data_IF_334533494025
#
_entry.id   IF_334533494025
#
_cell.length_a   1.000
_cell.length_b   1.000
_cell.length_c   1.000
_cell.angle_alpha   90.00
_cell.angle_beta   90.00
_cell.angle_gamma   90.00
#
_symmetry.space_group_name_H-M   'P 1'
#
loop_
_entity.id
_entity.type
_entity.pdbx_description
1 polymer ?
#
# COMPACT_ATOMS: atom_id res chain seq x y z
N UNK A 1 -30.07 7.11 4.88
CA UNK A 1 -28.65 6.25 5.49
C UNK A 1 -28.06 6.11 6.14
N UNK A 2 -26.73 7.72 5.97
CA UNK A 2 -26.05 7.93 6.82
C UNK A 2 -26.47 8.39 8.46
N UNK A 3 -27.68 8.27 8.22
CA UNK A 3 -28.39 8.65 10.24
C UNK A 3 -28.25 7.06 10.53
N UNK A 4 -28.67 6.33 9.86
CA UNK A 4 -28.78 4.92 10.48
C UNK A 4 -27.15 4.49 10.95
N UNK A 5 -26.79 4.85 9.96
CA UNK A 5 -25.06 4.26 10.15
C UNK A 5 -24.74 5.36 11.14
N UNK A 6 -24.56 6.51 11.65
CA UNK A 6 -24.74 7.26 12.31
C UNK A 6 -25.17 6.84 13.96
N UNK A 7 -26.27 6.04 14.07
CA UNK A 7 -26.84 5.50 15.15
C UNK A 7 -26.24 4.32 15.65
N UNK A 8 -25.99 3.43 14.52
CA UNK A 8 -25.42 2.10 14.77
C UNK A 8 -23.99 2.23 15.18
N UNK A 9 -23.18 3.44 15.01
CA UNK A 9 -21.84 4.00 15.13
C UNK A 9 -21.80 4.38 16.80
N UNK A 10 -23.24 5.23 17.37
CA UNK A 10 -22.83 5.37 18.64
C UNK A 10 -23.59 4.55 19.58
N UNK A 11 -24.13 3.60 19.14
CA UNK A 11 -24.73 2.02 19.34
C UNK A 11 -23.48 1.33 20.24
N UNK A 12 -22.83 1.00 18.77
CA UNK A 12 -21.25 0.49 19.07
C UNK A 12 -20.73 1.21 20.18
N UNK A 13 -20.56 2.22 20.08
CA UNK A 13 -19.52 3.13 20.70
C UNK A 13 -19.95 2.83 22.20
N UNK A 14 -21.11 3.27 22.96
CA UNK A 14 -22.08 2.48 23.84
C UNK A 14 -21.32 1.22 24.54
N UNK A 15 -21.33 0.47 23.92
CA UNK A 15 -20.77 -0.53 24.41
C UNK A 15 -19.16 -0.76 25.26
N UNK A 16 -19.01 -1.93 26.18
CA UNK A 16 -17.93 -1.78 26.95
C UNK A 16 -16.17 -2.52 25.68
N UNK A 17 -15.83 -1.96 25.57
CA UNK A 17 -14.50 -2.50 24.45
C UNK A 17 -14.40 -4.20 24.92
N UNK A 18 -14.43 -4.44 25.76
CA UNK A 18 -14.84 -5.96 25.81
C UNK A 18 -15.55 -6.97 25.19
N UNK A 19 -16.81 -6.49 25.43
CA UNK A 19 -18.16 -6.78 24.64
C UNK A 19 -18.10 -6.82 22.99
N UNK A 20 -17.46 -5.83 22.49
CA UNK A 20 -17.21 -5.68 21.05
C UNK A 20 -16.01 -6.51 21.15
N UNK A 21 -14.86 -6.52 21.56
CA UNK A 21 -14.29 -7.90 21.25
C UNK A 21 -14.57 -9.18 21.48
N UNK A 22 -15.35 -9.44 22.52
CA UNK A 22 -16.46 -11.09 22.52
C UNK A 22 -16.86 -10.99 20.96
N UNK A 23 -17.72 -9.93 20.59
CA UNK A 23 -18.93 -9.71 19.60
C UNK A 23 -17.93 -10.29 18.74
N UNK A 24 -16.81 -9.54 18.26
CA UNK A 24 -15.86 -9.49 16.87
C UNK A 24 -15.41 -10.98 16.98
N UNK A 25 -14.86 -11.52 18.21
CA UNK A 25 -14.77 -13.13 18.43
C UNK A 25 -15.95 -14.08 17.71
N UNK A 26 -17.27 -13.82 18.13
CA UNK A 26 -18.06 -14.48 17.62
C UNK A 26 -18.65 -14.42 16.32
N UNK A 27 -18.81 -13.04 16.05
CA UNK A 27 -18.75 -12.85 14.67
C UNK A 27 -17.86 -13.34 13.59
N UNK A 28 -16.73 -13.16 13.96
CA UNK A 28 -15.63 -13.82 13.17
C UNK A 28 -15.27 -15.47 13.23
N UNK A 29 -15.92 -15.78 14.22
CA UNK A 29 -16.17 -17.45 14.30
C UNK A 29 -16.93 -17.90 13.01
N UNK A 30 -18.38 -17.10 13.23
CA UNK A 30 -19.44 -17.68 12.61
C UNK A 30 -19.18 -17.33 10.69
N UNK A 31 -18.19 -15.81 10.23
CA UNK A 31 -17.91 -16.16 9.31
C UNK A 31 -16.69 -17.29 9.02
N UNK A 32 -15.79 -17.66 9.39
CA UNK A 32 -15.34 -18.54 9.39
C UNK A 32 -15.62 -19.98 9.28
N UNK A 33 -16.47 -20.12 10.27
CA UNK A 33 -17.02 -21.53 10.07
C UNK A 33 -18.69 -22.41 9.79
N UNK A 34 -19.19 -20.98 9.31
CA UNK A 34 -20.73 -21.03 9.04
C UNK A 34 -20.72 -20.76 7.67
N UNK A 35 -20.03 -19.37 6.90
CA UNK A 35 -20.00 -18.63 5.98
C UNK A 35 -19.17 -19.10 5.27
N UNK A 36 -17.79 -19.93 5.73
CA UNK A 36 -16.72 -20.36 5.34
C UNK A 36 -15.83 -19.34 4.05
N UNK A 37 -15.82 -18.11 4.07
CA UNK A 37 -15.85 -17.78 3.21
C UNK A 37 -13.98 -17.45 2.56
N UNK A 38 -14.17 -18.25 1.31
CA UNK A 38 -12.56 -18.07 0.91
C UNK A 38 -11.89 -19.22 1.82
N UNK A 39 -12.67 -20.07 2.67
CA UNK A 39 -11.76 -20.82 3.40
C UNK A 39 -11.07 -21.71 2.91
N UNK A 40 -10.83 -22.49 1.97
CA UNK A 40 -9.92 -23.08 0.90
C UNK A 40 -8.90 -22.72 0.18
N UNK A 41 -9.26 -21.45 -0.36
CA UNK A 41 -7.94 -20.73 -0.88
C UNK A 41 -7.03 -20.07 -0.16
N UNK A 42 -7.77 -19.37 1.85
CA UNK A 42 -6.57 -18.75 2.81
C UNK A 42 -5.86 -20.11 2.95
N UNK A 43 -6.43 -21.42 3.53
CA UNK A 43 -5.08 -22.11 4.10
C UNK A 43 -4.63 -23.26 3.54
N UNK A 44 -4.85 -23.29 1.52
CA UNK A 44 -3.33 -23.12 0.81
C UNK A 44 -2.77 -22.43 0.00
N UNK A 45 -3.65 -20.94 0.55
CA UNK A 45 -2.28 -19.82 0.27
C UNK A 45 -1.67 -19.72 1.36
N UNK A 46 -1.68 -19.52 3.17
CA UNK A 46 -0.99 -20.24 4.02
C UNK A 46 -0.09 -21.01 3.82
N UNK A 47 -0.27 -22.48 3.74
CA UNK A 47 0.19 -23.19 3.29
C UNK A 47 1.56 -23.30 2.33
N UNK A 48 1.09 -22.59 1.48
CA UNK A 48 1.93 -21.80 0.59
C UNK A 48 3.07 -20.82 1.25
N UNK A 49 2.83 -20.06 2.17
CA UNK A 49 3.64 -18.32 2.57
C UNK A 49 4.31 -18.76 3.57
N UNK A 50 3.51 -20.18 4.43
CA UNK A 50 3.90 -20.17 5.92
C UNK A 50 4.18 -21.74 6.52
N UNK A 51 5.31 -22.67 5.54
CA UNK A 51 5.29 -23.52 5.26
C UNK A 51 5.23 -24.47 6.70
N UNK A 52 6.23 -23.89 7.46
CA UNK A 52 6.41 -23.99 9.05
C UNK A 52 5.28 -24.07 9.69
N UNK A 53 4.49 -23.43 9.47
CA UNK A 53 3.02 -23.06 10.48
C UNK A 53 2.19 -24.91 9.93
N UNK A 54 1.56 -25.27 11.27
CA UNK A 54 0.91 -25.96 11.31
C UNK A 54 -0.73 -26.29 10.62
N UNK A 55 -0.87 -27.48 10.68
CA UNK A 55 -2.58 -27.42 9.84
C UNK A 55 -3.48 -26.53 10.75
N UNK A 56 -3.32 -27.04 12.25
CA UNK A 56 -4.06 -26.92 13.16
C UNK A 56 -3.52 -25.11 13.43
N UNK A 57 -2.83 -24.41 13.31
CA UNK A 57 -2.40 -23.07 13.03
C UNK A 57 -2.59 -22.30 12.04
N UNK A 58 -2.80 -22.90 11.02
CA UNK A 58 -3.25 -22.18 9.09
C UNK A 58 -4.87 -22.11 9.93
N UNK A 59 -5.80 -22.79 10.28
CA UNK A 59 -7.10 -22.79 10.94
C UNK A 59 -7.13 -21.94 11.90
N UNK A 60 -6.59 -21.32 12.88
CA UNK A 60 -6.59 -20.55 13.92
C UNK A 60 -5.90 -19.40 12.95
N UNK A 61 -5.20 -19.17 12.55
CA UNK A 61 -4.78 -17.90 11.96
C UNK A 61 -6.32 -17.79 10.58
N UNK A 62 -6.77 -18.84 10.08
CA UNK A 62 -7.87 -18.05 8.97
C UNK A 62 -8.62 -17.61 10.37
N UNK A 63 -9.35 -18.24 11.21
CA UNK A 63 -10.19 -17.41 12.10
C UNK A 63 -10.23 -16.35 12.88
N UNK A 64 -8.96 -16.22 13.22
CA UNK A 64 -8.45 -14.97 14.28
C UNK A 64 -8.05 -13.77 13.03
N UNK A 65 -8.26 -13.75 11.66
CA UNK A 65 -8.11 -12.52 10.63
C UNK A 65 -9.56 -12.29 10.45
N UNK A 66 -10.52 -13.83 10.51
CA UNK A 66 -12.10 -12.91 10.44
C UNK A 66 -12.59 -12.28 11.44
N UNK A 67 -12.05 -12.75 12.85
CA UNK A 67 -12.28 -11.80 13.99
C UNK A 67 -11.74 -10.53 13.99
N UNK A 68 -10.39 -10.44 13.82
CA UNK A 68 -9.62 -9.06 13.24
C UNK A 68 -10.63 -8.25 12.32
N UNK A 69 -11.30 -8.91 11.13
CA UNK A 69 -11.88 -8.08 10.26
C UNK A 69 -13.12 -7.20 10.82
N UNK A 70 -13.77 -8.45 12.00
CA UNK A 70 -15.03 -8.01 12.22
C UNK A 70 -14.84 -6.31 13.30
N UNK A 71 -13.65 -6.85 14.19
CA UNK A 71 -13.04 -6.11 14.94
C UNK A 71 -12.66 -4.63 14.55
N UNK A 72 -11.96 -4.45 13.43
CA UNK A 72 -11.35 -3.07 12.66
C UNK A 72 -12.98 -2.65 12.01
N UNK A 73 -13.76 -3.17 11.62
CA UNK A 73 -15.34 -2.14 11.74
C UNK A 73 -15.85 -1.81 12.79
N UNK A 74 -16.04 -2.82 13.97
CA UNK A 74 -16.33 -2.77 15.01
C UNK A 74 -15.90 -1.13 15.60
N UNK A 75 -14.60 -1.30 15.65
CA UNK A 75 -13.44 0.17 15.98
C UNK A 75 -13.83 1.57 15.24
N UNK A 76 -13.82 1.15 14.03
CA UNK A 76 -14.24 2.47 12.96
C UNK A 76 -15.68 2.89 13.91
N UNK A 77 -16.25 2.26 13.64
CA UNK A 77 -17.86 2.30 14.41
C UNK A 77 -17.59 3.07 15.57
N UNK A 78 -17.05 2.25 16.95
CA UNK A 78 -17.10 2.92 17.76
C UNK A 78 -16.27 4.28 17.77
N UNK A 79 -15.02 4.92 17.26
CA UNK A 79 -14.07 5.91 17.20
C UNK A 79 -15.04 6.62 15.98
N UNK A 80 -15.69 6.50 15.64
CA UNK A 80 -16.87 7.59 14.40
C UNK A 80 -18.06 7.53 15.48
N UNK A 81 -18.54 7.06 16.73
CA UNK A 81 -19.78 7.00 17.67
C UNK A 81 -19.04 8.11 18.81
N UNK A 82 -17.87 8.23 18.65
CA UNK A 82 -17.24 9.24 19.20
C UNK A 82 -16.31 8.78 20.43
N UNK A 83 -15.65 7.62 20.52
CA UNK A 83 -14.68 6.82 20.87
C UNK A 83 -13.53 7.40 20.58
N UNK A 84 -13.08 8.79 20.62
CA UNK A 84 -11.84 9.10 19.83
C UNK A 84 -10.44 9.06 20.68
N UNK A 85 -10.85 9.33 21.48
CA UNK A 85 -9.90 9.47 22.98
C UNK A 85 -9.24 7.85 23.18
N UNK A 86 -9.84 6.85 23.39
CA UNK A 86 -10.01 5.22 23.59
C UNK A 86 -8.80 4.93 22.73
N UNK A 87 -9.04 5.56 21.49
CA UNK A 87 -7.65 5.02 20.43
C UNK A 87 -6.26 5.56 20.58
N UNK A 88 -6.68 6.81 20.87
CA UNK A 88 -5.11 7.75 21.46
C UNK A 88 -4.86 7.78 22.85
N UNK A 89 -5.40 6.91 23.47
CA UNK A 89 -4.46 6.70 24.97
C UNK A 89 -4.15 4.93 24.51
N UNK A 90 -4.89 4.23 23.66
CA UNK A 90 -4.22 3.29 23.03
C UNK A 90 -3.33 2.70 21.79
N UNK A 91 -2.49 4.01 21.58
CA UNK A 91 -1.83 3.71 20.37
C UNK A 91 -0.51 4.15 21.00
N UNK A 92 0.41 2.99 20.76
CA UNK A 92 1.84 3.20 21.10
C UNK A 92 2.42 3.60 19.57
N UNK A 93 3.73 4.38 19.67
CA UNK A 93 4.23 4.79 18.64
C UNK A 93 5.73 4.79 18.46
N UNK A 94 6.01 4.44 17.05
CA UNK A 94 7.90 3.81 16.90
C UNK A 94 7.95 4.90 15.43
N UNK A 95 9.00 5.56 15.90
CA UNK A 95 9.95 5.45 13.93
C UNK A 95 8.94 6.93 13.76
N UNK A 96 8.35 7.73 14.49
CA UNK A 96 7.84 9.04 13.69
C UNK A 96 8.85 10.05 13.24
N UNK A 97 10.35 9.60 13.43
CA UNK A 97 11.54 10.62 13.44
C UNK A 97 11.29 10.04 11.98
N UNK A 98 11.76 9.12 11.17
CA UNK A 98 11.61 8.16 9.61
C UNK A 98 10.60 9.42 9.13
N UNK A 99 9.32 9.83 9.26
CA UNK A 99 8.27 10.40 8.82
C UNK A 99 8.66 11.93 8.63
N UNK A 100 8.87 12.65 9.93
CA UNK A 100 9.82 13.62 9.77
C UNK A 100 11.20 13.67 9.10
N UNK A 101 11.91 13.28 8.84
CA UNK A 101 13.07 13.03 8.68
C UNK A 101 13.15 13.42 6.69
N UNK A 102 11.80 12.42 6.24
CA UNK A 102 11.49 12.55 5.09
C UNK A 102 10.85 13.38 4.45
N UNK A 103 9.63 13.79 5.17
CA UNK A 103 9.18 15.44 5.09
C UNK A 103 10.25 16.59 5.26
N UNK A 104 11.59 16.16 5.82
CA UNK A 104 12.35 17.29 5.96
C UNK A 104 13.29 17.31 4.80
N UNK A 105 13.30 16.45 3.79
CA UNK A 105 13.53 16.56 2.73
C UNK A 105 13.30 17.41 1.35
N UNK A 106 11.81 18.41 2.08
CA UNK A 106 11.21 19.26 1.43
C UNK A 106 10.60 18.48 -0.32
N UNK A 107 10.25 17.45 -0.35
CA UNK A 107 9.20 16.89 -1.79
C UNK A 107 7.81 15.98 -1.06
N UNK A 108 7.63 16.20 0.31
CA UNK A 108 6.94 15.40 0.61
C UNK A 108 7.21 13.90 1.32
N UNK A 109 6.26 12.78 1.16
CA UNK A 109 6.61 11.44 1.72
C UNK A 109 5.63 10.56 1.12
N UNK A 110 6.08 9.26 0.75
CA UNK A 110 5.04 8.47 -0.10
C UNK A 110 5.20 6.96 1.39
N UNK A 111 3.86 7.09 1.62
CA UNK A 111 3.61 5.72 2.49
C UNK A 111 3.58 4.72 2.31
N UNK A 112 4.53 3.73 2.18
CA UNK A 112 4.34 2.10 2.17
C UNK A 112 3.51 1.77 3.08
N UNK A 113 2.51 0.61 2.71
CA UNK A 113 1.79 -0.17 3.65
C UNK A 113 0.88 -1.17 3.06
N UNK A 114 0.67 -2.45 3.87
CA UNK A 114 -0.92 -3.06 3.54
C UNK A 114 -1.86 -3.31 3.59
N UNK A 115 -2.88 -3.82 3.82
CA UNK A 115 -4.55 -4.20 4.43
C UNK A 115 -3.55 -5.33 5.72
N UNK A 116 -3.01 -4.57 6.52
CA UNK A 116 -2.57 -5.32 7.83
C UNK A 116 -3.42 -4.67 9.29
N UNK A 117 -3.47 -5.03 9.94
CA UNK A 117 -4.19 -4.45 11.19
C UNK A 117 -5.30 -3.70 11.15
N UNK A 118 -5.31 -2.44 12.07
CA UNK A 118 -6.38 -2.01 11.50
C UNK A 118 -6.39 -0.42 10.48
N UNK A 119 -5.39 -0.80 9.10
CA UNK A 119 -5.11 0.09 8.40
C UNK A 119 -6.05 1.20 7.83
N UNK A 120 -7.28 1.28 8.05
CA UNK A 120 -8.17 2.39 7.86
C UNK A 120 -7.96 3.28 9.08
N UNK A 121 -7.96 2.64 10.11
CA UNK A 121 -7.87 3.95 11.43
C UNK A 121 -6.24 4.24 11.53
N UNK A 122 -5.51 3.67 10.79
CA UNK A 122 -3.93 4.04 10.49
C UNK A 122 -3.93 5.15 10.28
N UNK A 123 -4.33 5.70 9.25
CA UNK A 123 -3.86 6.81 8.65
C UNK A 123 -5.04 7.75 9.16
N UNK A 124 -6.18 7.58 10.16
CA UNK A 124 -6.59 8.92 11.14
C UNK A 124 -6.00 8.94 12.16
N UNK A 125 -5.51 7.67 12.87
CA UNK A 125 -4.11 8.32 13.95
C UNK A 125 -3.37 8.88 13.56
N UNK A 126 -2.80 8.94 12.41
CA UNK A 126 -1.80 9.36 12.30
C UNK A 126 -1.96 11.38 12.06
N UNK A 127 -3.14 10.94 11.05
CA UNK A 127 -3.24 12.74 10.93
C UNK A 127 -3.64 13.52 12.71
N UNK A 128 -4.32 12.78 13.73
CA UNK A 128 -5.06 12.98 14.49
C UNK A 128 -3.82 13.34 15.24
N UNK A 129 -2.62 12.25 15.19
CA UNK A 129 -1.35 12.23 16.44
C UNK A 129 -0.43 13.44 16.39
N UNK A 130 -0.17 13.41 14.92
CA UNK A 130 0.87 14.51 14.24
C UNK A 130 0.12 15.99 13.70
N UNK A 131 -0.97 15.86 13.11
CA UNK A 131 -1.10 16.47 12.43
C UNK A 131 -0.93 16.94 10.69
N UNK A 132 -0.38 15.25 10.18
CA UNK A 132 0.11 15.56 8.89
C UNK A 132 -1.24 16.22 8.03
N UNK A 133 -1.45 16.26 7.43
CA UNK A 133 -1.80 16.17 5.67
C UNK A 133 -1.60 14.62 5.09
N UNK A 134 -2.78 13.74 4.83
CA UNK A 134 -2.62 12.44 4.13
C UNK A 134 -3.43 12.57 3.32
N UNK A 135 -3.43 11.88 2.28
CA UNK A 135 -4.03 11.70 0.97
C UNK A 135 -3.86 9.90 0.79
N UNK A 136 -5.01 9.21 0.71
CA UNK A 136 -4.75 8.05 0.54
C UNK A 136 -5.61 7.45 -1.29
N UNK A 137 -4.22 6.91 -1.61
CA UNK A 137 -5.01 6.11 -2.91
C UNK A 137 -5.33 4.63 -3.43
N UNK A 138 -6.75 4.85 -3.08
CA UNK A 138 -7.59 4.03 -3.23
C UNK A 138 -8.07 3.24 -4.18
N UNK A 139 -9.21 2.42 -4.69
CA UNK A 139 -10.07 2.05 -5.72
C UNK A 139 -11.57 2.41 -5.42
N UNK A 140 -12.17 2.52 -5.94
CA UNK A 140 -13.65 3.13 -5.77
C UNK A 140 -14.14 1.79 -5.22
N UNK A 141 -15.06 1.82 -4.49
CA UNK A 141 -15.35 0.28 -3.89
C UNK A 141 -16.85 0.49 -5.22
N UNK A 142 -17.31 -0.72 -4.96
CA UNK A 142 -18.31 -1.25 -6.37
C UNK A 142 -19.71 -0.40 -5.50
N UNK A 143 -19.84 -0.88 -4.53
CA UNK A 143 -20.95 -0.63 -3.47
C UNK A 143 -20.90 0.80 -2.98
N UNK A 144 -21.56 1.80 -3.39
CA UNK A 144 -21.63 2.81 -3.31
C UNK A 144 -22.34 3.61 -1.42
N UNK A 145 -23.02 2.50 -0.94
CA UNK A 145 -22.85 2.74 0.37
C UNK A 145 -22.06 2.41 1.00
N UNK A 146 -20.97 1.27 0.79
CA UNK A 146 -19.59 1.31 1.36
C UNK A 146 -18.75 2.03 1.08
N UNK A 147 -18.84 2.98 -0.20
CA UNK A 147 -17.67 4.14 -0.29
C UNK A 147 -18.28 5.41 0.33
N UNK A 148 -19.44 5.73 0.12
CA UNK A 148 -19.99 6.63 1.17
C UNK A 148 -19.48 6.47 2.59
N UNK A 149 -19.97 5.41 3.26
CA UNK A 149 -19.29 5.54 4.66
C UNK A 149 -17.81 5.49 4.72
N UNK A 150 -17.09 4.52 3.21
CA UNK A 150 -15.67 4.96 3.62
C UNK A 150 -14.98 6.37 3.49
N UNK A 151 -15.74 7.23 2.95
CA UNK A 151 -15.56 8.51 2.42
C UNK A 151 -15.78 9.31 3.97
N UNK A 152 -16.94 9.03 4.45
CA UNK A 152 -17.74 9.90 5.99
C UNK A 152 -16.49 9.33 6.70
N UNK A 153 -15.72 8.56 6.83
CA UNK A 153 -15.28 7.84 7.83
C UNK A 153 -13.44 8.92 7.81
N UNK A 154 -13.04 8.67 6.80
CA UNK A 154 -11.34 9.19 6.07
C UNK A 154 -11.71 10.44 6.53
N UNK A 155 -13.34 11.25 5.90
CA UNK A 155 -13.14 12.87 6.11
C UNK A 155 -13.31 13.32 7.07
N UNK A 156 -13.91 12.86 8.24
CA UNK A 156 -14.47 12.63 9.86
C UNK A 156 -13.08 12.45 10.46
N UNK A 157 -11.92 11.84 9.73
CA UNK A 157 -10.87 11.84 10.18
C UNK A 157 -9.60 12.35 9.77
N UNK A 158 -9.68 13.62 8.86
CA UNK A 158 -9.06 14.49 8.31
C UNK A 158 -8.07 13.89 7.16
N UNK A 159 -8.62 12.72 6.50
CA UNK A 159 -7.55 12.24 5.58
C UNK A 159 -8.46 11.87 4.13
N UNK A 160 -7.95 12.46 2.87
CA UNK A 160 -8.42 12.71 2.01
C UNK A 160 -7.73 11.26 1.08
N UNK A 161 -9.20 11.13 0.18
CA UNK A 161 -9.12 10.23 -0.71
C UNK A 161 -8.82 11.05 -2.33
N UNK A 162 -7.95 9.63 -2.63
CA UNK A 162 -7.31 10.02 -4.39
C UNK A 162 -7.77 8.59 -4.71
N UNK A 163 -8.56 8.45 -6.25
CA UNK A 163 -8.96 7.26 -6.62
C UNK A 163 -7.79 6.98 -7.89
N UNK A 164 -7.83 5.58 -7.46
CA UNK A 164 -6.82 4.84 -7.91
C UNK A 164 -6.49 5.14 -9.65
N UNK A 165 -7.76 5.17 -10.01
CA UNK A 165 -7.65 5.48 -11.50
C UNK A 165 -7.30 7.34 -11.73
N UNK A 166 -5.99 7.61 -12.44
CA UNK A 166 -5.85 8.90 -12.70
C UNK A 166 -4.98 9.73 -11.43
N UNK A 167 -4.68 8.62 -10.21
CA UNK A 167 -3.77 9.26 -9.18
C UNK A 167 -2.61 9.83 -9.35
N UNK A 168 -2.04 9.60 -10.35
CA UNK A 168 -0.70 10.55 -10.56
C UNK A 168 -0.81 11.96 -10.42
N UNK A 169 -1.64 12.48 -10.77
CA UNK A 169 -1.54 14.20 -10.72
C UNK A 169 -2.30 14.81 -9.28
N UNK A 170 -3.31 13.87 -8.87
CA UNK A 170 -3.53 14.69 -7.11
C UNK A 170 -2.30 14.37 -6.35
N UNK A 171 -1.51 13.13 -6.49
CA UNK A 171 -0.11 12.89 -5.66
C UNK A 171 0.66 13.67 -5.88
N UNK A 172 1.59 13.68 -7.15
CA UNK A 172 2.39 14.68 -6.90
C UNK A 172 1.67 16.43 -6.53
N UNK A 173 0.77 17.04 -6.82
CA UNK A 173 0.39 18.12 -6.03
C UNK A 173 0.16 18.53 -4.53
N UNK A 174 -0.38 16.85 -4.02
CA UNK A 174 -0.13 16.32 -2.54
C UNK A 174 1.28 16.14 -2.08
N UNK A 175 2.60 15.90 -2.74
CA UNK A 175 3.96 15.81 -2.22
C UNK A 175 4.85 17.51 -2.57
N UNK A 176 4.04 18.50 -3.50
CA UNK A 176 4.45 19.56 -3.50
C UNK A 176 4.17 20.31 -2.52
N UNK A 177 3.02 19.98 -1.49
CA UNK A 177 2.41 20.72 -0.68
C UNK A 177 3.08 20.33 0.52
N UNK A 178 4.22 19.41 0.42
CA UNK A 178 4.72 18.43 1.86
C UNK A 178 3.63 18.14 2.51
N UNK A 179 2.85 17.40 1.87
CA UNK A 179 1.56 16.24 2.56
C UNK A 179 2.20 14.57 1.93
N UNK A 180 1.49 14.07 3.05
CA UNK A 180 1.97 12.23 3.23
C UNK A 180 0.99 11.80 1.77
N UNK A 181 1.38 10.92 1.14
CA UNK A 181 0.73 10.21 -0.19
C UNK A 181 1.08 8.68 0.50
N UNK A 182 -0.03 7.91 0.74
CA UNK A 182 -0.36 6.53 1.01
C UNK A 182 -0.38 5.68 0.22
N UNK A 183 0.49 4.56 -0.36
CA UNK A 183 0.16 3.44 -0.97
C UNK A 183 -0.21 2.11 -0.26
N UNK A 184 -0.99 1.15 -0.93
CA UNK A 184 -1.17 -0.48 -0.15
C UNK A 184 -0.59 -1.02 -1.58
N UNK A 185 0.32 -1.64 -1.45
CA UNK A 185 1.27 -2.27 -2.13
C UNK A 185 0.44 -3.74 -2.16
N UNK A 186 0.11 -4.39 -1.26
CA UNK A 186 -0.55 -5.71 -1.14
C UNK A 186 -1.20 -6.56 -2.13
N UNK A 187 -1.95 -5.29 -2.84
CA UNK A 187 -2.70 -6.25 -4.04
C UNK A 187 -2.27 -6.42 -5.24
N UNK A 188 -2.92 -7.50 -5.99
CA UNK A 188 -2.84 -7.77 -7.38
C UNK A 188 -3.21 -6.65 -8.04
N UNK A 189 -2.24 -6.46 -9.17
CA UNK A 189 -2.77 -5.93 -10.46
C UNK A 189 -2.92 -7.09 -11.58
N UNK A 190 -3.24 -6.75 -12.51
CA UNK A 190 -3.55 -7.50 -13.87
C UNK A 190 -2.11 -7.60 -14.46
N UNK A 191 -2.04 -8.94 -15.25
CA UNK A 191 -0.72 -9.17 -15.33
C UNK A 191 0.36 -7.99 -16.31
N UNK A 192 -0.61 -7.13 -17.43
CA UNK A 192 -0.27 -5.94 -17.87
C UNK A 192 0.47 -4.49 -17.30
N UNK A 193 -0.03 -4.59 -16.06
CA UNK A 193 -0.04 -3.21 -15.62
C UNK A 193 0.32 -3.74 -14.20
N UNK A 194 1.07 -4.77 -14.18
CA UNK A 194 2.28 -4.94 -12.78
C UNK A 194 3.63 -5.65 -13.03
N UNK A 195 4.66 -5.14 -12.38
CA UNK A 195 5.85 -5.93 -12.39
C UNK A 195 5.91 -6.95 -11.46
N UNK A 196 6.41 -8.26 -12.26
CA UNK A 196 6.52 -9.45 -10.81
C UNK A 196 7.77 -9.54 -10.14
N UNK A 197 7.55 -9.84 -9.02
CA UNK A 197 8.48 -9.82 -7.98
C UNK A 197 8.43 -10.76 -6.52
N UNK A 198 8.94 -10.81 -5.88
CA UNK A 198 8.60 -12.34 -5.06
C UNK A 198 7.71 -11.71 -3.62
N UNK A 199 7.06 -12.78 -3.01
CA UNK A 199 6.51 -12.16 -2.26
C UNK A 199 6.37 -13.71 -1.49
N UNK A 200 6.52 -13.97 -0.47
CA UNK A 200 6.34 -15.45 0.23
C UNK A 200 7.01 -16.80 -0.74
N UNK A 201 8.33 -16.64 -1.34
CA UNK A 201 8.82 -17.24 -2.59
C UNK A 201 8.32 -17.70 -3.71
N UNK A 202 7.11 -16.53 -4.03
CA UNK A 202 6.42 -16.93 -5.23
C UNK A 202 6.14 -15.41 -6.00
N UNK A 203 6.40 -15.72 -7.35
CA UNK A 203 5.83 -14.06 -8.38
C UNK A 203 4.60 -14.18 -7.91
N UNK A 204 4.19 -12.60 -7.47
CA UNK A 204 2.88 -11.96 -7.28
C UNK A 204 2.81 -10.40 -8.37
N UNK A 205 1.90 -10.08 -9.04
CA UNK A 205 2.13 -8.93 -9.73
C UNK A 205 1.87 -7.45 -8.85
N UNK A 206 3.05 -6.69 -9.09
CA UNK A 206 2.58 -5.90 -8.53
C UNK A 206 2.54 -4.50 -8.30
N UNK A 207 1.87 -3.56 -8.22
CA UNK A 207 2.17 -2.22 -8.63
C UNK A 207 3.61 -1.21 -8.88
N UNK A 208 4.35 -0.99 -9.42
CA UNK A 208 5.42 -0.55 -10.08
C UNK A 208 5.12 1.27 -9.49
N UNK A 209 4.00 1.65 -9.57
CA UNK A 209 3.65 2.94 -9.25
C UNK A 209 4.03 3.71 -7.96
N UNK A 210 4.04 2.69 -6.97
CA UNK A 210 5.21 4.10 -5.60
C UNK A 210 7.22 4.07 -5.75
N UNK A 211 7.20 3.05 -6.39
CA UNK A 211 8.89 3.06 -6.72
C UNK A 211 8.79 4.17 -8.05
N UNK A 212 8.05 3.82 -8.72
CA UNK A 212 7.78 4.99 -10.10
C UNK A 212 7.64 6.54 -10.02
N UNK A 213 6.71 6.43 -8.76
CA UNK A 213 6.43 7.99 -8.24
C UNK A 213 7.15 8.58 -7.43
N UNK A 214 7.99 7.80 -6.80
CA UNK A 214 8.97 8.03 -5.81
C UNK A 214 10.37 8.95 -6.72
N UNK A 215 10.93 7.85 -7.73
CA UNK A 215 11.93 8.53 -8.73
C UNK A 215 11.35 9.38 -9.22
N UNK A 216 10.07 9.91 -9.69
CA UNK A 216 9.63 10.81 -10.69
C UNK A 216 9.48 12.29 -10.01
N UNK A 217 9.32 12.07 -8.48
CA UNK A 217 9.06 13.29 -7.81
C UNK A 217 10.26 13.56 -6.57
N UNK A 218 11.35 12.63 -6.62
CA UNK A 218 12.51 12.59 -5.65
C UNK A 218 11.58 12.65 -4.37
N UNK A 219 10.80 12.05 -3.89
CA UNK A 219 9.76 11.98 -2.63
C UNK A 219 10.23 10.58 -1.73
N UNK A 220 11.16 10.17 -1.19
CA UNK A 220 11.71 9.73 -0.23
C UNK A 220 10.07 8.39 0.36
N UNK A 221 10.12 6.75 0.59
CA UNK A 221 9.28 6.17 0.97
C UNK A 221 9.20 5.86 2.60
N UNK A 222 8.19 5.84 3.11
CA UNK A 222 8.36 5.59 4.49
C UNK A 222 7.62 3.95 4.95
N UNK A 223 8.19 3.50 5.20
CA UNK A 223 7.24 2.02 5.55
C UNK A 223 6.14 2.38 6.77
N UNK A 224 4.81 2.28 6.46
CA UNK A 224 4.55 2.48 8.01
C UNK A 224 3.23 1.16 7.71
N UNK A 225 2.82 0.96 9.24
CA UNK A 225 2.25 -0.02 9.53
C UNK A 225 1.49 -0.08 10.84
N UNK A 226 0.16 -0.31 11.34
CA UNK A 226 -0.12 -0.94 11.82
C UNK A 226 -0.55 -1.91 12.65
N UNK A 227 -0.11 -2.51 13.83
CA UNK A 227 -0.73 -4.20 14.62
C UNK A 227 -1.45 -3.57 15.51
N UNK A 228 -2.30 -4.81 15.72
CA UNK A 228 -2.81 -4.66 17.10
C UNK A 228 -2.67 -5.47 18.46
N UNK A 229 -2.17 -4.81 19.33
CA UNK A 229 -1.45 -5.46 20.40
C UNK A 229 -2.42 -6.67 21.05
N UNK A 230 -2.20 -7.96 21.89
CA UNK A 230 -2.87 -8.98 22.09
C UNK A 230 -3.69 -8.06 23.83
N UNK A 231 -3.06 -7.05 24.33
CA UNK A 231 -3.87 -6.45 25.40
C UNK A 231 -4.98 -5.52 25.13
N UNK A 232 -5.01 -5.51 23.55
CA UNK A 232 -5.76 -4.15 22.86
C UNK A 232 -4.91 -3.12 22.53
N UNK A 233 -5.98 -2.09 22.08
CA UNK A 233 -4.87 -0.97 21.57
C UNK A 233 -4.12 -1.55 20.16
N UNK A 234 -3.09 -0.19 20.04
CA UNK A 234 -2.58 0.00 18.57
C UNK A 234 -1.02 0.13 18.73
N UNK A 235 -0.43 -0.48 18.27
CA UNK A 235 1.20 0.00 17.63
C UNK A 235 1.15 0.37 16.33
N UNK A 236 1.57 2.13 15.80
CA UNK A 236 1.57 2.09 14.95
C UNK A 236 3.31 2.61 14.28
N UNK A 237 3.75 1.73 13.54
CA UNK A 237 5.33 1.38 13.49
C UNK A 237 5.55 2.26 12.28
N UNK A 238 6.39 3.03 12.40
CA UNK A 238 7.34 3.71 10.91
C UNK A 238 8.61 3.30 11.30
N UNK A 239 9.23 2.39 9.92
CA UNK A 239 10.49 2.09 9.59
C UNK A 239 11.04 2.68 9.02
N UNK A 240 13.00 2.82 9.18
CA UNK A 240 13.67 3.69 8.19
C UNK A 240 13.13 4.33 6.75
N UNK A 241 13.32 5.45 6.30
CA UNK A 241 12.81 6.01 5.15
C UNK A 241 13.55 5.12 4.32
N UNK A 242 13.31 4.88 2.91
CA UNK A 242 13.91 4.33 1.50
C UNK A 242 14.26 5.75 0.74
N UNK A 243 15.48 6.04 0.43
CA UNK A 243 15.85 6.47 -0.93
C UNK A 243 14.98 6.31 -2.11
N UNK A 244 14.93 7.58 -3.12
CA UNK A 244 14.10 7.18 -4.37
C UNK A 244 14.89 6.37 -5.11
N UNK A 245 14.31 5.73 -6.41
CA UNK A 245 15.04 5.07 -7.15
C UNK A 245 15.67 6.11 -8.50
N UNK A 246 17.09 6.11 -8.49
CA UNK A 246 18.03 7.00 -9.08
C UNK A 246 17.36 7.13 -10.73
N UNK A 247 16.50 6.29 -11.34
CA UNK A 247 16.24 6.45 -12.50
C UNK A 247 14.73 5.81 -12.24
N UNK A 248 13.95 5.54 -13.55
CA UNK A 248 12.58 5.25 -13.56
C UNK A 248 13.06 3.75 -15.13
N UNK A 249 13.70 3.59 -15.11
CA UNK A 249 14.04 1.97 -16.08
C UNK A 249 13.14 0.95 -15.28
N UNK A 250 12.83 0.18 -16.32
CA UNK A 250 12.35 -1.31 -15.75
C UNK A 250 12.52 -1.95 -14.43
N UNK A 251 13.87 -2.53 -14.89
CA UNK A 251 14.71 -2.93 -13.90
C UNK A 251 14.50 -2.20 -12.71
N UNK A 252 14.85 -0.98 -12.26
CA UNK A 252 15.34 -0.46 -11.46
C UNK A 252 14.07 -0.07 -10.28
N UNK A 253 12.82 -0.14 -11.31
CA UNK A 253 11.43 0.15 -10.36
C UNK A 253 10.96 -0.98 -10.10
N UNK A 254 11.45 -1.93 -10.85
CA UNK A 254 11.27 -4.00 -10.82
C UNK A 254 11.87 -4.05 -8.73
N UNK A 255 12.81 -3.61 -8.80
CA UNK A 255 14.13 -3.72 -7.85
C UNK A 255 13.38 -3.17 -6.41
N UNK A 256 13.36 -2.11 -6.58
CA UNK A 256 12.75 -1.06 -5.69
C UNK A 256 11.35 -1.67 -5.01
N UNK A 257 10.19 -1.84 -6.18
CA UNK A 257 8.92 -2.72 -5.94
C UNK A 257 9.42 -4.02 -5.29
N UNK A 258 10.22 -4.91 -5.55
CA UNK A 258 10.74 -6.09 -4.62
C UNK A 258 10.95 -5.66 -3.22
N UNK A 259 11.79 -4.54 -3.10
CA UNK A 259 12.35 -4.39 -1.51
C UNK A 259 10.94 -4.10 -0.75
N UNK A 260 10.01 -3.07 -1.70
CA UNK A 260 8.79 -2.82 -0.80
C UNK A 260 7.63 -3.78 -0.56
N UNK A 261 7.61 -5.02 -1.35
CA UNK A 261 6.69 -6.45 -1.06
C UNK A 261 7.94 -6.93 -0.38
N UNK A 262 8.83 -7.17 0.24
CA UNK A 262 9.48 -7.91 0.74
C UNK A 262 9.40 -6.87 3.05
N UNK A 263 9.33 -5.51 2.33
CA UNK A 263 8.99 -5.07 3.73
C UNK A 263 7.51 -5.65 4.55
N UNK A 264 6.65 -5.87 3.11
CA UNK A 264 5.60 -5.87 3.41
C UNK A 264 5.60 -7.67 4.01
N UNK A 265 5.89 -8.28 3.42
CA UNK A 265 6.45 -9.64 3.56
C UNK A 265 6.92 -10.13 5.26
N UNK A 266 7.52 -9.21 5.60
CA UNK A 266 8.54 -9.66 7.16
C UNK A 266 7.17 -8.60 8.40
N UNK A 267 6.48 -7.84 7.95
CA UNK A 267 4.94 -7.53 8.51
C UNK A 267 4.38 -8.24 8.60
N UNK A 268 3.93 -8.68 7.73
CA UNK A 268 2.76 -10.15 7.36
C UNK A 268 3.08 -11.31 8.25
N UNK A 269 4.01 -11.92 8.24
CA UNK A 269 5.19 -12.67 8.90
C UNK A 269 4.79 -12.36 10.49
N UNK A 270 4.96 -11.14 10.88
CA UNK A 270 4.53 -10.65 11.96
C UNK A 270 3.66 -10.86 12.89
N UNK A 271 2.49 -10.85 12.16
CA UNK A 271 1.10 -10.70 12.59
C UNK A 271 0.37 -11.41 11.23
N UNK A 272 0.39 -12.38 11.43
CA UNK A 272 -0.17 -13.06 10.05
C UNK A 272 -1.77 -13.56 10.48
N UNK A 273 -2.03 -13.49 11.19
CA UNK A 273 -3.79 -13.38 11.26
C UNK A 273 -4.11 -11.73 10.85
N UNK A 274 -3.48 -10.53 10.81
CA UNK A 274 -3.93 -9.51 11.16
C UNK A 274 -3.81 -8.83 9.56
N UNK A 275 -3.14 -9.92 8.38
CA UNK A 275 -3.54 -9.57 6.77
C UNK A 275 -4.50 -9.87 5.91
N UNK A 276 -5.32 -9.46 5.30
CA UNK A 276 -6.45 -9.96 4.49
C UNK A 276 -6.04 -10.74 2.95
N UNK A 277 -5.76 -12.04 3.97
CA UNK A 277 -5.78 -13.20 2.88
C UNK A 277 -6.72 -13.35 2.14
N UNK A 278 -7.88 -12.48 2.19
CA UNK A 278 -9.27 -13.01 1.19
C UNK A 278 -8.70 -12.53 -0.47
N UNK A 279 -7.80 -11.62 -0.42
CA UNK A 279 -7.59 -11.47 -1.62
C UNK A 279 -6.81 -11.98 -2.29
N UNK A 280 -6.80 -12.35 -3.41
CA UNK A 280 -5.85 -13.33 -4.69
C UNK A 280 -5.14 -12.37 -4.91
N UNK A 281 -4.34 -12.76 -4.00
CA UNK A 281 -2.57 -11.85 -4.63
C UNK A 281 -1.67 -12.66 -5.50
N UNK A 282 -1.73 -13.93 -5.65
CA UNK A 282 -1.17 -14.59 -6.99
C UNK A 282 -2.29 -14.72 -8.00
N UNK A 283 -3.26 -14.21 -8.50
CA UNK A 283 -4.02 -14.06 -9.66
C UNK A 283 -3.68 -14.40 -10.77
N UNK A 284 -2.66 -13.36 -11.33
CA UNK A 284 -2.35 -13.51 -12.78
C UNK A 284 -0.95 -13.97 -12.43
N UNK A 285 -0.38 -14.85 -13.54
CA UNK A 285 0.85 -15.27 -13.78
C UNK A 285 1.81 -14.45 -14.87
N UNK A 286 3.47 -14.58 -15.04
CA UNK A 286 4.07 -14.31 -16.05
C UNK A 286 3.43 -14.57 -16.96
N UNK A 287 3.56 -13.81 -18.14
CA UNK A 287 3.32 -13.93 -19.81
C UNK A 287 4.30 -14.65 -20.06
N UNK A 288 3.94 -15.81 -20.58
CA UNK A 288 4.71 -16.28 -21.56
C UNK A 288 5.18 -15.41 -22.82
N UNK A 289 6.78 -16.35 -23.06
CA UNK A 289 7.24 -14.80 -23.80
C UNK A 289 7.01 -15.46 -25.04
N UNK A 290 6.02 -15.07 -25.37
CA UNK A 290 5.17 -15.03 -26.88
C UNK A 290 3.52 -14.58 -26.89
N UNK A 291 3.21 -14.20 -25.33
CA UNK A 291 1.88 -14.02 -25.60
C UNK A 291 1.75 -12.65 -25.37
N UNK A 292 2.46 -11.86 -26.14
CA UNK A 292 2.21 -10.36 -26.25
C UNK A 292 0.78 -10.77 -27.24
N UNK A 293 -0.07 -10.75 -26.42
CA UNK A 293 -1.41 -11.02 -27.55
C UNK A 293 -1.63 -9.57 -28.08
N UNK A 294 -2.28 -9.96 -29.47
CA UNK A 294 -2.70 -9.09 -30.68
C UNK A 294 -3.57 -8.39 -30.74
N UNK A 295 -4.18 -7.61 -29.45
CA UNK A 295 -5.49 -7.35 -29.06
C UNK A 295 -4.92 -6.22 -29.03
N UNK A 296 -5.10 -5.44 -30.34
CA UNK A 296 -4.53 -3.94 -31.08
C UNK A 296 -4.50 -4.02 -32.60
N UNK A 297 -5.36 -4.60 -32.77
CA UNK A 297 -4.97 -4.56 -34.94
C UNK A 297 -6.63 -4.67 -35.57
N UNK A 298 -7.73 -5.41 -34.94
CA UNK A 298 -9.01 -5.91 -35.86
C UNK A 298 -10.19 -4.82 -35.78
N UNK A 299 -10.00 -4.03 -36.88
CA UNK A 299 -11.43 -2.91 -36.96
C UNK A 299 -11.37 -2.27 -38.14
N UNK A 300 -11.88 -3.43 -39.42
CA UNK A 300 -12.70 -3.05 -40.58
C UNK A 300 -11.72 -2.37 -41.52
N UNK A 301 -11.22 -3.42 -42.53
CA UNK A 301 -11.13 -2.80 -43.88
C UNK A 301 -11.33 -3.88 -45.10
N UNK A 302 -12.66 -3.15 -45.50
CA UNK A 302 -12.96 -3.86 -46.48
C UNK A 302 -14.79 -2.83 -46.63
N UNK A 303 -14.59 -2.19 -48.17
CA UNK A 303 -14.55 -2.39 -49.47
C UNK A 303 -15.22 -1.27 -50.08
N UNK A 304 -14.67 -1.27 -51.64
CA UNK A 304 -15.42 -0.80 -52.41
C UNK A 304 -15.54 0.55 -52.88
N UNK A 305 -14.52 1.06 -53.80
CA UNK A 305 -15.04 2.49 -53.96
C UNK A 305 -15.48 2.87 -54.95
N UNK A 306 -16.11 4.26 -55.58
CA UNK A 306 -16.16 5.40 -56.94
C UNK A 306 -15.39 6.04 -56.77
N UNK A 307 -14.62 6.76 -57.72
CA UNK A 307 -13.83 7.54 -58.16
C UNK A 307 -14.53 9.06 -58.44
N UNK A 308 -14.31 10.15 -58.45
CA UNK A 308 -14.09 11.40 -59.60
C UNK A 308 -13.02 12.24 -59.33
N UNK A 309 -12.53 12.92 -60.43
CA UNK A 309 -11.76 13.27 -60.87
C UNK A 309 -11.95 14.78 -60.39
N UNK A 310 -11.10 15.45 -59.61
CA UNK A 310 -10.71 16.91 -60.16
C UNK A 310 -9.87 17.41 -59.88
N UNK A 311 -9.03 18.33 -61.17
CA UNK A 311 -7.77 19.12 -61.07
C UNK A 311 -7.55 20.26 -60.36
N UNK A 312 -6.77 20.80 -60.44
CA UNK A 312 -6.32 22.69 -60.66
C UNK A 312 -5.62 23.10 -59.31
N UNK A 313 -4.55 23.31 -59.83
CA UNK A 313 -3.36 24.38 -58.82
C UNK A 313 -3.23 24.81 -57.75
N UNK A 314 -1.73 24.90 -57.23
CA UNK A 314 -0.56 25.30 -58.29
C UNK A 314 -0.02 27.01 -57.55
N UNK A 315 0.31 26.73 -56.95
CA UNK A 315 1.03 28.11 -56.07
C UNK A 315 2.65 27.88 -55.47
N UNK A 316 3.62 28.65 -55.90
CA UNK A 316 4.88 28.52 -55.33
C UNK A 316 4.73 30.19 -54.48
N UNK A 317 6.43 29.61 -53.33
CA UNK A 317 6.80 30.86 -53.36
C UNK A 317 7.34 30.44 -51.59
N UNK A 318 9.13 30.36 -51.61
CA UNK A 318 10.20 31.39 -51.55
C UNK A 318 10.12 32.62 -50.69
N UNK A 319 10.42 33.10 -49.70
CA UNK A 319 11.84 33.34 -49.55
C UNK A 319 12.03 33.84 -48.19
N UNK A 320 13.23 33.86 -47.47
CA UNK A 320 14.84 33.59 -47.61
C UNK A 320 15.25 33.59 -46.21
N UNK A 321 16.69 33.16 -45.97
CA UNK A 321 17.25 33.14 -44.94
C UNK A 321 17.78 34.56 -43.85
N UNK A 322 18.20 34.05 -42.54
CA UNK A 322 18.99 35.33 -41.50
C UNK A 322 19.70 34.62 -40.99
N UNK A 323 21.17 35.21 -41.14
CA UNK A 323 21.82 34.42 -40.13
C UNK A 323 22.33 35.68 -38.90
N UNK A 324 22.15 34.71 -37.69
CA UNK A 324 22.84 35.54 -35.77
C UNK A 324 23.79 34.60 -35.58
N UNK A 325 25.23 34.84 -35.38
CA UNK A 325 26.06 34.03 -35.07
C UNK A 325 26.97 34.86 -34.30
N UNK A 326 27.20 34.50 -32.15
CA UNK A 326 27.95 35.11 -31.49
C UNK A 326 27.86 33.71 -30.98
N UNK A 327 29.52 32.87 -30.46
CA UNK A 327 30.64 33.30 -30.02
C UNK A 327 30.00 33.59 -28.29
N UNK A 328 31.09 33.22 -27.90
CA UNK A 328 31.69 32.23 -27.35
C UNK A 328 32.51 32.17 -25.58
N UNK A 329 32.23 31.22 -24.94
CA UNK A 329 33.07 31.60 -23.59
C UNK A 329 33.40 30.44 -23.03
N UNK A 330 34.47 29.43 -23.34
CA UNK A 330 35.21 28.26 -22.51
C UNK A 330 35.09 28.96 -21.02
N UNK A 331 35.42 27.89 -20.36
CA UNK A 331 36.31 27.87 -19.12
C UNK A 331 36.59 26.14 -18.71
N UNK A 332 37.70 26.05 -18.58
CA UNK A 332 37.82 24.51 -18.20
C UNK A 332 38.07 24.60 -16.47
N UNK A 333 37.73 23.23 -15.99
CA UNK A 333 38.15 23.43 -14.78
C UNK A 333 37.84 21.82 -14.39
N UNK A 334 38.87 21.07 -14.46
CA UNK A 334 39.39 19.99 -13.24
C UNK A 334 38.18 19.24 -12.61
N UNK A 335 37.66 18.09 -12.48
CA UNK A 335 38.62 16.84 -12.48
C UNK A 335 38.55 16.20 -11.36
N UNK A 336 38.15 15.22 -10.99
CA UNK A 336 37.83 14.66 -9.78
C UNK A 336 37.18 13.38 -9.80
N UNK A 337 38.11 12.31 -10.30
CA UNK A 337 37.62 10.60 -9.87
C UNK A 337 38.11 10.43 -8.21
N UNK A 338 37.59 10.38 -7.01
CA UNK A 338 36.55 8.59 -7.91
C UNK A 338 36.88 7.55 -6.88
N UNK A 339 36.40 6.92 -5.97
CA UNK A 339 36.05 6.10 -5.10
C UNK A 339 35.01 5.54 -4.11
N UNK A 340 34.19 4.66 -5.02
CA UNK A 340 32.98 4.14 -3.71
C UNK A 340 34.01 3.05 -2.84
N UNK A 341 33.75 3.09 -1.82
CA UNK A 341 34.64 1.92 -0.66
C UNK A 341 33.17 1.36 0.03
N UNK A 342 32.51 0.03 -0.03
CA UNK A 342 32.31 -0.72 1.35
C UNK A 342 31.84 -0.18 2.55
N UNK A 343 30.46 -0.45 2.97
CA UNK A 343 30.08 -0.66 4.29
C UNK A 343 28.75 -1.84 3.82
N UNK A 344 29.43 -3.04 3.87
CA UNK A 344 29.82 -4.62 4.80
C UNK A 344 28.38 -4.99 5.35
N UNK A 345 27.14 -5.62 4.78
CA UNK A 345 26.91 -6.88 5.46
C UNK A 345 27.43 -7.20 6.92
N UNK A 346 26.50 -7.07 8.30
CA UNK A 346 26.43 -7.74 9.15
C UNK A 346 26.01 -6.81 10.14
N UNK A 347 24.88 -7.32 11.24
CA UNK A 347 24.12 -8.47 11.29
C UNK A 347 22.77 -8.19 12.13
N UNK A 348 22.05 -8.83 11.15
CA UNK A 348 20.62 -9.37 12.42
C UNK A 348 19.45 -10.62 11.98
N UNK A 349 20.57 -11.54 13.16
CA UNK A 349 20.01 -12.55 13.44
C UNK A 349 19.53 -12.48 15.39
N UNK A 350 18.36 -12.25 15.14
CA UNK A 350 17.61 -12.25 16.50
C UNK A 350 17.48 -13.49 17.17
N UNK A 351 18.36 -13.87 17.74
CA UNK A 351 18.21 -14.82 18.83
C UNK A 351 16.56 -15.48 19.37
N UNK A 352 16.12 -16.58 19.89
CA UNK A 352 14.86 -16.25 19.90
C UNK A 352 15.34 -16.49 21.82
N UNK A 353 14.13 -15.54 22.09
CA UNK A 353 14.43 -15.64 23.52
C UNK A 353 14.49 -16.92 24.75
N UNK A 354 15.16 -17.08 25.31
CA UNK A 354 15.23 -18.82 26.39
C UNK A 354 13.43 -18.63 27.18
N UNK A 355 13.02 -19.77 27.23
CA UNK A 355 12.08 -20.04 28.23
C UNK A 355 13.09 -20.26 29.45
N UNK A 356 12.53 -19.38 30.59
CA UNK A 356 12.90 -19.75 31.93
C UNK A 356 12.43 -20.80 32.97
N UNK A 357 13.31 -21.76 33.07
CA UNK A 357 13.21 -23.03 33.48
C UNK A 357 12.91 -22.39 35.09
N UNK A 358 11.79 -22.36 35.98
CA UNK A 358 11.80 -22.49 37.45
C UNK A 358 12.15 -23.85 37.62
N UNK A 359 13.45 -23.15 38.90
CA UNK A 359 14.68 -24.58 39.54
C UNK A 359 13.67 -24.60 40.72
N UNK A 360 13.56 -25.98 41.12
CA UNK A 360 13.34 -26.08 42.85
C UNK A 360 14.40 -25.97 43.64
N UNK A 361 14.16 -25.12 44.95
CA UNK A 361 15.55 -25.03 46.07
C UNK A 361 14.51 -24.47 47.46
N UNK A 362 14.16 -25.45 48.64
CA UNK A 362 13.82 -25.47 49.56
C UNK A 362 15.08 -25.15 50.92
N UNK A 363 14.54 -24.89 51.52
CA UNK A 363 15.14 -25.04 52.72
C UNK A 363 14.21 -24.19 54.23
#
# INVERSE_FOLDING_TARGET
MVGLLKFVARVVAFLPAGMVRAWARHWGWLLAHVARIRRGYVLETLARCLPDVTVAERRRIYVEMWQHQVLNIMELMRFYGGRRAEFAEGLEVYGEEHVQAALARGKGALILTAHLGNYVLMGILAVQRFGYSLSIISKVLKNRVAEELFESLRQAGGVNGIHAQQAYRPAVRALRRQELVGFMLDQQRPASQGVFVDFFGRLASTSPGLAFMSAATGAPVVPVFIRRKASGGHILEALPLMEPPPDREEETIRQHTAVYTKIIEEQVRRTPAQWLWLHKRWKSRPLERGQRSEVGGQGTAEGGGRGQRSEVRGGRNSHTDGHGRLEGAESRGQGGTGTASALSERSYRGEPMGAGEVADGGA
#
